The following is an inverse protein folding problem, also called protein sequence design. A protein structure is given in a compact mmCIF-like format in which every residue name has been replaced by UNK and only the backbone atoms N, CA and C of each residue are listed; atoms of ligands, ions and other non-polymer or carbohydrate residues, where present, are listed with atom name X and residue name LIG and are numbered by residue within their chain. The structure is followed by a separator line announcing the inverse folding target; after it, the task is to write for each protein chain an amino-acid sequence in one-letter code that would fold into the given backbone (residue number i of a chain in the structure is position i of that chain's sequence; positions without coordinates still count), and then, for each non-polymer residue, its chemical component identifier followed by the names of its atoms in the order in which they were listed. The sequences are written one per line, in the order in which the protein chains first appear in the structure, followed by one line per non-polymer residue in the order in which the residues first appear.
data_IF_395616335532
#
_entry.id   IF_395616335532
#
_cell.length_a   1.000
_cell.length_b   1.000
_cell.length_c   1.000
_cell.angle_alpha   90.00
_cell.angle_beta   90.00
_cell.angle_gamma   90.00
#
_symmetry.space_group_name_H-M   'P 1'
#
loop_
_entity.id
_entity.type
_entity.pdbx_description
1 polymer ?
#
# COMPACT_ATOMS: atom_id res chain seq x y z
N UNK A 1 -20.21 -27.54 -14.24
CA UNK A 1 -21.52 -26.84 -13.61
C UNK A 1 -20.21 -25.48 -12.59
N UNK A 2 -19.34 -26.12 -11.99
CA UNK A 2 -18.30 -25.22 -10.96
C UNK A 2 -17.86 -24.17 -11.56
N UNK A 3 -17.40 -24.56 -12.99
CA UNK A 3 -16.40 -23.30 -13.97
C UNK A 3 -17.03 -22.28 -14.11
N UNK A 4 -18.37 -22.65 -14.65
CA UNK A 4 -19.63 -21.44 -15.03
C UNK A 4 -20.04 -20.70 -13.87
N UNK A 5 -20.01 -21.05 -12.90
CA UNK A 5 -20.68 -20.18 -11.88
C UNK A 5 -19.46 -19.46 -11.32
N UNK A 6 -18.65 -19.81 -11.55
CA UNK A 6 -16.81 -18.77 -10.72
C UNK A 6 -16.76 -17.65 -12.01
N UNK A 7 -16.99 -18.25 -13.53
CA UNK A 7 -16.74 -17.33 -14.78
C UNK A 7 -17.82 -15.97 -14.05
N UNK A 8 -19.23 -16.19 -14.05
CA UNK A 8 -20.29 -15.48 -13.51
C UNK A 8 -20.23 -14.45 -12.28
N UNK A 9 -19.38 -15.59 -11.26
CA UNK A 9 -19.20 -14.85 -10.13
C UNK A 9 -18.24 -13.46 -10.32
N UNK A 10 -17.34 -14.15 -11.34
CA UNK A 10 -16.14 -12.85 -11.56
C UNK A 10 -16.66 -11.98 -12.67
N UNK A 11 -17.66 -12.29 -13.25
CA UNK A 11 -18.26 -11.06 -13.90
C UNK A 11 -19.10 -10.20 -13.41
N UNK A 12 -19.81 -11.01 -12.17
CA UNK A 12 -20.29 -9.83 -11.51
C UNK A 12 -19.82 -8.60 -10.62
N UNK A 13 -18.58 -9.68 -10.15
CA UNK A 13 -17.79 -8.50 -8.90
C UNK A 13 -17.00 -7.81 -10.07
N UNK A 14 -16.80 -7.95 -11.26
CA UNK A 14 -16.49 -6.92 -12.00
C UNK A 14 -17.61 -5.45 -12.17
N UNK A 15 -18.51 -6.03 -12.43
CA UNK A 15 -19.72 -4.96 -12.70
C UNK A 15 -20.01 -4.14 -10.95
N UNK A 16 -19.94 -5.15 -10.13
CA UNK A 16 -20.19 -4.45 -8.48
C UNK A 16 -18.54 -3.56 -8.12
N UNK A 17 -17.40 -3.74 -8.73
CA UNK A 17 -16.47 -3.27 -8.56
C UNK A 17 -16.12 -1.49 -9.42
N UNK A 18 -16.76 -2.28 -10.83
CA UNK A 18 -16.78 -0.88 -11.58
C UNK A 18 -18.46 0.11 -11.38
N UNK A 19 -19.47 0.02 -11.17
CA UNK A 19 -20.26 0.13 -10.60
C UNK A 19 -20.53 0.99 -9.51
N UNK A 20 -19.62 0.43 -8.62
CA UNK A 20 -19.51 0.44 -6.55
C UNK A 20 -18.34 2.13 -6.90
N UNK A 21 -17.49 1.84 -7.73
CA UNK A 21 -15.98 2.84 -8.03
C UNK A 21 -17.26 3.96 -8.09
N UNK A 22 -17.82 3.98 -9.59
CA UNK A 22 -18.73 5.20 -10.28
C UNK A 22 -19.39 6.10 -9.08
N UNK A 23 -20.80 5.36 -8.49
CA UNK A 23 -21.59 5.30 -7.28
C UNK A 23 -20.64 6.05 -5.96
N UNK A 24 -20.11 5.43 -5.87
CA UNK A 24 -19.13 6.27 -4.79
C UNK A 24 -18.34 7.43 -5.11
N UNK A 25 -17.84 7.54 -6.16
CA UNK A 25 -17.10 8.88 -6.56
C UNK A 25 -18.29 9.81 -7.08
N UNK A 26 -19.55 9.26 -7.51
CA UNK A 26 -20.52 10.85 -7.64
C UNK A 26 -21.18 10.85 -6.06
N UNK A 27 -21.35 9.87 -5.11
CA UNK A 27 -21.68 10.50 -3.96
C UNK A 27 -20.75 11.03 -3.21
N UNK A 28 -19.26 10.66 -3.42
CA UNK A 28 -18.42 11.47 -2.48
C UNK A 28 -17.97 13.37 -2.75
N UNK A 29 -18.08 13.19 -4.49
CA UNK A 29 -18.11 14.55 -4.89
C UNK A 29 -19.42 15.77 -4.80
N UNK A 30 -20.66 14.95 -4.56
CA UNK A 30 -21.76 15.38 -3.97
C UNK A 30 -21.70 15.89 -3.01
N UNK A 31 -21.23 15.23 -1.93
CA UNK A 31 -20.85 15.32 -0.62
C UNK A 31 -20.17 16.22 -0.10
N UNK A 32 -18.67 15.99 -0.70
CA UNK A 32 -17.46 16.63 -0.89
C UNK A 32 -17.89 18.13 -1.24
N UNK A 33 -18.49 18.75 -2.36
CA UNK A 33 -18.39 20.27 -2.71
C UNK A 33 -19.69 20.84 -1.79
N UNK A 34 -20.46 20.25 -0.90
CA UNK A 34 -20.90 20.79 0.10
C UNK A 34 -20.08 21.02 2.03
N UNK A 35 -18.79 20.07 1.56
CA UNK A 35 -18.08 20.61 2.72
C UNK A 35 -18.17 19.07 4.03
N UNK A 36 -18.81 18.16 3.61
CA UNK A 36 -19.37 17.07 4.47
C UNK A 36 -18.47 15.95 4.76
N UNK A 37 -16.81 15.94 3.67
CA UNK A 37 -16.17 14.68 3.73
C UNK A 37 -15.39 14.85 4.47
N UNK A 38 -14.61 16.64 4.63
CA UNK A 38 -13.34 16.64 5.24
C UNK A 38 -11.89 16.12 4.59
N UNK A 39 -11.42 14.93 5.15
CA UNK A 39 -10.15 14.42 4.71
C UNK A 39 -10.58 13.40 3.15
N UNK A 40 -11.70 12.59 3.31
CA UNK A 40 -12.27 11.97 2.15
C UNK A 40 -12.66 13.20 0.81
N UNK A 41 -11.92 14.67 1.13
CA UNK A 41 -12.00 14.86 -0.07
C UNK A 41 -11.28 16.22 0.20
N UNK A 42 -10.28 16.01 -0.06
CA UNK A 42 -9.17 17.23 -0.19
C UNK A 42 -9.18 18.50 -0.58
N UNK A 43 -9.43 19.48 -0.26
CA UNK A 43 -8.92 20.65 -1.28
C UNK A 43 -7.30 20.65 -1.72
N UNK A 44 -6.71 20.26 -0.73
CA UNK A 44 -4.87 20.66 -1.53
C UNK A 44 -4.89 19.85 -2.80
N UNK A 45 -5.83 18.89 -3.48
CA UNK A 45 -5.79 18.26 -4.22
C UNK A 45 -6.82 18.57 -5.73
N UNK A 46 -7.14 19.92 -5.48
CA UNK A 46 -8.67 19.85 -6.48
C UNK A 46 -9.45 19.10 -6.37
N UNK A 47 -9.76 18.82 -5.16
CA UNK A 47 -11.53 18.35 -4.99
C UNK A 47 -11.30 16.48 -5.68
N UNK A 48 -10.55 16.07 -5.49
CA UNK A 48 -10.38 14.53 -5.92
C UNK A 48 -10.66 13.76 -4.87
N UNK A 49 -11.93 12.87 -4.66
CA UNK A 49 -12.58 11.77 -3.75
C UNK A 49 -10.92 10.94 -3.42
N UNK A 50 -11.18 11.00 -2.13
CA UNK A 50 -10.16 10.03 -1.20
C UNK A 50 -10.96 8.84 -0.58
N UNK A 51 -10.31 7.49 -0.52
CA UNK A 51 -10.78 6.28 0.12
C UNK A 51 -12.17 6.07 -0.28
N UNK A 52 -11.89 6.40 -2.07
CA UNK A 52 -12.94 5.14 -2.82
C UNK A 52 -12.44 3.69 -3.10
N UNK A 53 -11.32 3.39 -2.65
CA UNK A 53 -10.91 2.09 -2.02
C UNK A 53 -11.63 1.38 -1.03
N UNK A 54 -12.41 2.16 -1.03
CA UNK A 54 -13.98 1.41 -0.20
C UNK A 54 -14.40 0.73 -0.71
N UNK A 55 -14.69 0.61 -2.04
CA UNK A 55 -15.17 -0.07 -3.10
C UNK A 55 -14.43 -1.61 -3.14
N UNK A 56 -13.28 -1.88 -3.30
CA UNK A 56 -12.61 -2.45 -3.77
C UNK A 56 -12.63 -3.36 -1.89
N UNK A 57 -12.35 -2.88 -1.02
CA UNK A 57 -12.01 -3.50 0.50
C UNK A 57 -13.43 -4.10 0.61
N UNK A 58 -14.56 -3.80 0.58
CA UNK A 58 -16.26 -4.24 1.23
C UNK A 58 -16.17 -5.60 0.27
N UNK A 59 -15.52 -5.35 -1.61
CA UNK A 59 -15.87 -6.53 -2.03
C UNK A 59 -14.93 -7.83 -1.53
N UNK A 60 -13.78 -7.44 -1.75
CA UNK A 60 -12.75 -8.09 -0.81
C UNK A 60 -12.90 -8.93 0.24
N UNK A 61 -13.36 -8.08 1.33
CA UNK A 61 -13.75 -8.32 2.49
C UNK A 61 -15.23 -9.78 2.37
N UNK A 62 -16.25 -9.60 1.79
CA UNK A 62 -16.96 -10.49 1.23
C UNK A 62 -16.72 -11.61 0.17
N UNK A 63 -16.52 -11.69 -0.82
CA UNK A 63 -15.82 -12.73 -1.13
C UNK A 63 -14.53 -13.13 -1.37
N UNK A 64 -13.37 -13.03 -0.80
CA UNK A 64 -12.34 -13.40 -0.37
C UNK A 64 -13.06 -15.06 0.87
N UNK A 65 -11.57 -16.22 0.78
CA UNK A 65 -11.78 -17.05 1.44
C UNK A 65 -12.19 -16.79 2.66
N UNK A 66 -13.34 -17.76 3.72
CA UNK A 66 -13.51 -17.34 5.14
C UNK A 66 -12.37 -16.96 5.68
N UNK A 67 -11.50 -17.99 5.61
CA UNK A 67 -10.33 -17.52 6.35
C UNK A 67 -9.39 -16.50 6.74
N UNK A 68 -9.11 -16.03 5.48
CA UNK A 68 -8.60 -14.73 5.24
C UNK A 68 -9.44 -13.11 4.94
N UNK A 69 -10.69 -13.43 4.85
CA UNK A 69 -11.30 -12.22 5.07
C UNK A 69 -11.16 -11.19 6.19
N UNK A 70 -10.97 -12.15 7.34
CA UNK A 70 -10.98 -11.45 8.33
C UNK A 70 -10.13 -10.39 8.18
N UNK A 71 -8.74 -10.99 7.78
CA UNK A 71 -7.38 -10.51 7.76
C UNK A 71 -7.87 -8.78 6.94
N UNK A 72 -8.17 -8.92 5.78
CA UNK A 72 -9.06 -7.60 4.84
C UNK A 72 -10.07 -6.76 6.07
N UNK A 73 -10.31 -7.02 6.66
CA UNK A 73 -12.05 -6.68 7.30
C UNK A 73 -11.07 -5.61 8.00
N UNK A 74 -10.16 -6.63 8.74
CA UNK A 74 -9.39 -5.67 9.93
C UNK A 74 -8.79 -4.20 9.32
N UNK A 75 -7.54 -4.80 8.61
CA UNK A 75 -6.88 -3.42 7.97
C UNK A 75 -7.57 -2.53 6.93
N UNK A 76 -8.68 -2.72 6.19
CA UNK A 76 -9.62 -2.02 5.97
C UNK A 76 -9.99 -0.83 6.98
N UNK A 77 -11.16 -1.63 7.68
CA UNK A 77 -11.47 -0.36 9.20
C UNK A 77 -10.56 0.25 9.29
N UNK A 78 -9.61 0.00 9.70
CA UNK A 78 -8.78 0.59 10.57
C UNK A 78 -7.49 1.65 9.36
N UNK A 79 -7.80 0.87 8.18
CA UNK A 79 -7.08 2.22 6.83
C UNK A 79 -8.03 3.12 6.62
N UNK A 80 -9.40 2.91 7.09
CA UNK A 80 -10.59 3.89 6.70
C UNK A 80 -10.81 4.83 7.96
N UNK A 81 -10.57 4.17 9.06
CA UNK A 81 -10.26 5.21 10.47
C UNK A 81 -8.77 6.37 10.20
N UNK A 82 -7.44 6.09 8.95
CA UNK A 82 -6.93 6.55 8.63
C UNK A 82 -7.22 7.91 7.43
N UNK A 83 -8.00 7.48 6.41
CA UNK A 83 -8.33 8.24 5.49
C UNK A 83 -9.10 9.57 6.22
N UNK A 84 -10.49 8.55 7.43
CA UNK A 84 -11.52 9.71 7.68
C UNK A 84 -10.32 10.84 8.84
N UNK A 85 -9.22 10.22 10.03
CA UNK A 85 -9.24 11.03 10.85
C UNK A 85 -7.48 12.01 10.47
N UNK A 86 -7.32 11.45 9.54
CA UNK A 86 -5.86 11.65 8.65
C UNK A 86 -4.58 12.36 9.66
N UNK A 87 -4.48 13.54 9.26
CA UNK A 87 -3.17 14.23 9.83
C UNK A 87 -3.46 14.84 11.27
N UNK A 88 -4.40 14.68 12.09
CA UNK A 88 -5.04 14.78 13.25
C UNK A 88 -4.16 14.38 14.37
N UNK A 89 -3.30 15.19 15.04
CA UNK A 89 -2.73 14.51 16.37
C UNK A 89 -3.07 14.38 17.51
N UNK A 90 -2.74 13.39 17.83
CA UNK A 90 -2.96 12.50 18.93
C UNK A 90 -2.18 12.92 20.32
N UNK A 91 -2.49 14.40 20.95
CA UNK A 91 -1.93 15.30 21.97
C UNK A 91 -0.50 14.18 22.75
N UNK A 92 -1.57 13.37 23.47
CA UNK A 92 -0.40 12.45 24.48
C UNK A 92 0.82 11.88 23.77
N UNK A 93 0.43 11.37 22.73
CA UNK A 93 1.63 10.57 21.89
C UNK A 93 2.56 11.01 21.34
N UNK A 94 1.91 12.33 21.07
CA UNK A 94 2.78 13.30 19.29
C UNK A 94 2.85 12.32 18.59
N UNK A 95 1.93 11.37 17.71
CA UNK A 95 1.58 10.75 16.86
C UNK A 95 0.49 11.32 16.34
N UNK A 96 0.50 11.23 14.99
CA UNK A 96 -0.85 11.19 14.25
C UNK A 96 -2.24 10.18 14.15
N UNK A 97 -3.35 10.52 14.55
CA UNK A 97 -4.18 9.61 15.10
C UNK A 97 -4.34 8.19 13.47
N UNK A 98 -4.22 8.50 12.34
CA UNK A 98 -4.25 7.99 11.36
C UNK A 98 -3.10 6.52 11.27
N UNK A 99 -1.97 7.61 11.81
CA UNK A 99 -0.76 6.55 11.58
C UNK A 99 -0.83 5.39 13.43
N UNK A 100 -1.63 6.01 14.40
CA UNK A 100 -1.82 5.43 15.13
C UNK A 100 -2.66 4.02 14.77
N UNK A 101 -3.98 4.38 14.26
CA UNK A 101 -5.26 3.85 13.76
C UNK A 101 -4.13 2.41 12.85
N UNK A 102 -3.44 2.85 12.05
CA UNK A 102 -2.55 1.97 10.77
C UNK A 102 -1.76 1.00 11.95
N UNK A 103 -0.92 1.32 12.28
CA UNK A 103 -0.25 0.44 13.28
C UNK A 103 -0.75 -0.01 14.43
N UNK A 104 -2.34 -0.22 14.80
CA UNK A 104 -3.08 -1.33 15.51
C UNK A 104 -3.56 -2.09 14.29
N UNK A 105 -4.17 -1.65 13.34
CA UNK A 105 -4.50 -2.44 12.28
C UNK A 105 -3.45 -3.67 12.01
N UNK A 106 -2.10 -2.95 11.25
CA UNK A 106 -1.33 -3.74 11.17
C UNK A 106 -0.68 -5.27 12.25
N UNK A 107 -0.96 -4.41 13.41
CA UNK A 107 -0.56 -5.31 14.78
C UNK A 107 -1.79 -6.39 14.90
N UNK A 108 -3.10 -5.81 14.72
CA UNK A 108 -4.27 -6.93 14.93
C UNK A 108 -3.56 -8.23 13.68
N UNK A 109 -3.77 -7.33 12.57
CA UNK A 109 -3.61 -8.87 11.58
C UNK A 109 -3.08 -9.79 11.51
N UNK A 110 -1.54 -9.34 12.41
CA UNK A 110 0.04 -10.18 12.68
C UNK A 110 -0.99 -11.13 13.46
N UNK A 111 -1.37 -10.62 14.76
CA UNK A 111 -2.21 -11.28 16.01
C UNK A 111 -2.95 -12.55 15.14
N UNK A 112 -3.80 -12.06 14.92
CA UNK A 112 -5.55 -12.86 13.72
C UNK A 112 -4.57 -13.53 13.29
N UNK A 113 -3.77 -13.21 12.25
CA UNK A 113 -3.40 -14.27 11.52
C UNK A 113 -2.26 -15.51 11.77
N UNK A 114 -1.57 -15.20 12.71
CA UNK A 114 -1.16 -15.86 13.85
C UNK A 114 -2.11 -17.25 14.25
N UNK A 115 -2.99 -16.62 15.00
CA UNK A 115 -4.11 -17.72 15.37
C UNK A 115 -4.93 -18.15 14.31
N UNK A 116 -5.11 -18.10 13.35
CA UNK A 116 -5.40 -18.90 12.26
C UNK A 116 -4.17 -19.67 11.74
N UNK A 117 -3.20 -19.72 12.24
CA UNK A 117 -2.29 -20.77 11.50
C UNK A 117 -1.18 -20.29 10.58
N UNK A 118 -1.08 -18.75 10.16
CA UNK A 118 -0.57 -18.19 9.43
C UNK A 118 1.35 -18.58 9.78
N UNK A 119 1.48 -18.44 11.39
CA UNK A 119 2.74 -17.95 11.63
C UNK A 119 3.56 -17.05 11.54
N UNK A 120 4.47 -17.36 11.11
CA UNK A 120 5.20 -15.86 10.76
C UNK A 120 5.20 -15.22 9.15
N UNK A 121 4.42 -15.83 8.73
CA UNK A 121 3.83 -15.28 7.01
C UNK A 121 2.77 -14.31 7.13
N UNK A 122 2.34 -13.96 8.55
CA UNK A 122 1.15 -13.13 9.27
C UNK A 122 1.78 -11.42 9.12
N UNK A 123 2.98 -12.07 9.54
CA UNK A 123 4.08 -10.37 9.14
C UNK A 123 4.52 -10.10 8.08
N UNK A 124 4.88 -10.42 7.33
CA UNK A 124 4.70 -10.32 5.91
C UNK A 124 3.90 -10.28 4.99
N UNK A 125 2.53 -10.72 5.30
CA UNK A 125 1.21 -10.13 5.12
C UNK A 125 1.20 -8.59 5.54
N UNK A 126 1.33 -8.70 6.84
CA UNK A 126 1.25 -7.32 7.43
C UNK A 126 1.86 -6.35 6.92
N UNK A 127 3.14 -6.58 6.36
CA UNK A 127 4.59 -5.30 6.24
C UNK A 127 4.03 -4.90 4.64
N UNK A 128 3.24 -5.89 3.09
CA UNK A 128 3.02 -5.65 2.33
C UNK A 128 2.02 -4.15 2.02
N UNK A 129 1.51 -3.92 3.35
CA UNK A 129 0.48 -2.74 3.40
C UNK A 129 1.66 -1.91 2.98
N UNK A 130 2.88 -1.96 3.48
CA UNK A 130 3.62 -0.34 3.57
C UNK A 130 3.97 -0.33 1.69
N UNK A 131 4.85 -0.80 1.13
CA UNK A 131 4.99 -0.62 -0.16
C UNK A 131 3.96 -0.11 -0.77
N UNK A 132 2.41 -1.07 -1.07
CA UNK A 132 1.14 -0.81 -1.09
C UNK A 132 0.79 0.75 -1.48
N UNK A 133 0.94 1.29 0.37
CA UNK A 133 0.91 2.40 0.42
C UNK A 133 2.13 3.60 -0.06
N UNK A 134 2.82 3.35 -0.43
CA UNK A 134 4.03 3.77 -1.12
C UNK A 134 3.83 3.76 -2.91
N UNK A 135 3.21 3.02 -3.30
CA UNK A 135 2.80 2.97 -4.71
C UNK A 135 1.89 4.31 -5.20
N UNK A 136 0.86 4.73 -4.10
CA UNK A 136 -0.40 5.14 -4.67
C UNK A 136 0.01 6.75 -4.65
N UNK A 137 1.25 7.33 -4.60
CA UNK A 137 1.42 8.66 -4.30
C UNK A 137 1.45 9.36 -5.89
N UNK A 138 1.42 8.39 -7.05
CA UNK A 138 0.92 8.72 -8.39
C UNK A 138 -0.07 8.19 -8.72
N UNK A 139 -1.41 8.54 -9.29
CA UNK A 139 -2.30 7.83 -10.65
C UNK A 139 -1.93 6.46 -10.81
N UNK A 140 -2.92 5.46 -10.77
CA UNK A 140 -2.90 4.39 -11.40
C UNK A 140 -2.10 3.45 -10.94
N UNK A 141 -0.62 3.95 -9.93
CA UNK A 141 0.95 3.24 -9.75
C UNK A 141 0.27 2.08 -9.21
N UNK A 142 -0.73 2.60 -7.73
CA UNK A 142 -0.75 1.18 -7.16
C UNK A 142 -1.91 0.03 -8.16
N UNK A 143 -2.65 0.20 -9.27
CA UNK A 143 -3.75 -0.37 -9.94
C UNK A 143 -2.59 -1.35 -10.58
N UNK A 144 -1.68 -0.38 -11.33
CA UNK A 144 -0.65 -1.12 -12.29
C UNK A 144 0.19 -2.65 -11.65
N UNK A 145 0.87 -1.67 -10.28
CA UNK A 145 1.34 -3.15 -9.63
C UNK A 145 0.30 -4.28 -8.75
N UNK A 146 -0.64 -3.85 -8.77
CA UNK A 146 -1.70 -5.00 -8.03
C UNK A 146 -2.23 -5.87 -9.72
N UNK A 147 -2.44 -5.44 -10.61
CA UNK A 147 -2.87 -5.93 -11.73
C UNK A 147 -1.08 -6.61 -12.23
N UNK A 148 -0.19 -6.35 -12.33
CA UNK A 148 0.83 -7.24 -12.72
C UNK A 148 1.26 -8.54 -11.72
N UNK A 149 1.54 -8.15 -10.60
CA UNK A 149 1.61 -8.93 -9.22
C UNK A 149 0.49 -10.38 -9.44
N UNK A 150 -0.74 -9.79 -9.54
CA UNK A 150 -1.71 -10.38 -9.77
C UNK A 150 -1.57 -11.67 -10.87
N UNK A 151 -1.42 -11.27 -11.98
CA UNK A 151 -1.17 -12.07 -13.24
C UNK A 151 -0.28 -12.81 -13.09
N UNK A 152 1.11 -12.28 -12.23
CA UNK A 152 2.58 -12.93 -12.15
C UNK A 152 1.75 -14.45 -11.20
N UNK A 153 1.10 -13.61 -10.31
CA UNK A 153 1.17 -14.58 -8.88
C UNK A 153 -0.40 -16.12 -9.49
N UNK A 154 -0.66 -15.81 -10.67
CA UNK A 154 -1.83 -16.55 -11.63
C UNK A 154 -0.90 -17.50 -12.59
N UNK A 155 -0.05 -16.64 -13.26
CA UNK A 155 0.72 -17.91 -13.74
C UNK A 155 1.76 -18.52 -13.04
N UNK A 156 2.18 -18.18 -11.91
CA UNK A 156 3.32 -18.74 -11.39
C UNK A 156 2.23 -20.38 -10.85
N UNK A 157 0.87 -19.99 -10.22
CA UNK A 157 -0.24 -21.28 -9.41
C UNK A 157 -0.42 -22.08 -10.59
N UNK A 158 -0.44 -21.75 -11.87
CA UNK A 158 -1.09 -22.86 -12.59
C UNK A 158 0.88 -23.32 -13.25
N UNK A 159 1.53 -23.02 -12.82
CA UNK A 159 3.34 -23.36 -13.27
C UNK A 159 3.23 -24.28 -12.27
N UNK A 160 3.06 -24.24 -10.63
CA UNK A 160 3.94 -24.72 -9.94
C UNK A 160 2.61 -26.06 -9.26
N UNK A 161 1.49 -25.37 -9.35
CA UNK A 161 0.35 -26.47 -8.81
C UNK A 161 -0.09 -27.19 -9.34
N UNK A 162 0.02 -27.76 -10.96
CA UNK A 162 -0.85 -28.44 -11.74
C UNK A 162 -1.28 -30.28 -11.12
N UNK A 163 -2.40 -29.79 -10.79
CA UNK A 163 -3.10 -30.97 -10.58
C UNK A 163 -4.61 -30.76 -11.23
N UNK A 164 -5.54 -31.42 -11.85
CA UNK A 164 -6.32 -30.92 -13.02
C UNK A 164 -7.65 -31.19 -12.59
N UNK A 165 -7.95 -30.89 -11.01
CA UNK A 165 -9.38 -30.97 -10.20
C UNK A 165 -9.34 -29.58 -9.20
N UNK A 166 -8.46 -29.42 -8.63
CA UNK A 166 -8.36 -27.82 -8.28
C UNK A 166 -7.86 -26.53 -8.64
N UNK A 167 -7.61 -25.95 -9.74
CA UNK A 167 -6.71 -24.93 -10.82
C UNK A 167 -7.53 -23.98 -10.45
N UNK A 168 -8.79 -23.80 -10.26
CA UNK A 168 -9.60 -23.03 -10.65
C UNK A 168 -10.02 -22.65 -9.12
N UNK A 169 -10.11 -23.14 -7.90
CA UNK A 169 -10.23 -22.51 -6.30
C UNK A 169 -8.31 -22.12 -6.41
N UNK A 170 -7.67 -22.40 -6.94
CA UNK A 170 -5.89 -22.17 -6.34
C UNK A 170 -6.04 -20.73 -6.85
N UNK A 171 -6.74 -20.74 -8.48
CA UNK A 171 -6.27 -18.88 -8.94
C UNK A 171 -7.36 -18.22 -8.17
N UNK A 172 -8.21 -18.84 -7.76
CA UNK A 172 -9.44 -17.59 -7.28
C UNK A 172 -8.87 -16.45 -6.58
N UNK A 173 -8.25 -16.10 -5.62
CA UNK A 173 -8.09 -15.70 -4.92
C UNK A 173 -7.26 -14.19 -5.75
N UNK A 174 -6.34 -14.25 -5.95
CA UNK A 174 -5.44 -13.78 -7.48
C UNK A 174 -5.99 -13.49 -8.91
N UNK A 175 -7.26 -13.98 -9.07
CA UNK A 175 -8.24 -13.65 -10.03
C UNK A 175 -9.47 -12.76 -9.62
N UNK A 176 -9.55 -13.04 -8.19
CA UNK A 176 -10.79 -12.30 -7.78
C UNK A 176 -10.00 -10.82 -7.50
N UNK A 177 -8.67 -10.64 -7.19
CA UNK A 177 -7.95 -9.19 -6.71
C UNK A 177 -7.89 -8.50 -8.16
N UNK A 178 -7.15 -9.30 -9.31
CA UNK A 178 -7.16 -8.74 -10.45
C UNK A 178 -8.72 -7.88 -11.12
N UNK A 179 -9.83 -9.00 -10.74
CA UNK A 179 -10.89 -8.59 -11.40
C UNK A 179 -11.41 -7.08 -10.49
N UNK A 180 -10.86 -7.30 -9.40
CA UNK A 180 -11.60 -6.12 -8.19
C UNK A 180 -10.63 -4.86 -8.93
N UNK A 181 -9.82 -5.29 -9.11
CA UNK A 181 -8.84 -3.74 -9.10
C UNK A 181 -8.93 -3.59 -11.21
N UNK A 182 -9.39 -4.09 -12.04
CA UNK A 182 -9.77 -3.94 -13.11
C UNK A 182 -10.90 -3.40 -12.85
N UNK A 183 -12.56 -3.50 -12.36
CA UNK A 183 -13.93 -2.20 -12.39
C UNK A 183 -13.38 -1.22 -11.68
N UNK A 184 -12.24 -0.93 -11.11
CA UNK A 184 -11.61 0.25 -9.58
C UNK A 184 -10.52 0.92 -10.87
N UNK A 185 -10.15 0.67 -11.68
CA UNK A 185 -8.73 1.44 -11.99
C UNK A 185 -8.57 2.19 -13.24
N UNK A 186 -10.14 2.65 -14.19
CA UNK A 186 -10.13 3.34 -14.97
C UNK A 186 -10.39 4.84 -14.57
N UNK A 187 -10.83 4.94 -13.42
CA UNK A 187 -10.86 6.13 -12.89
C UNK A 187 -9.85 6.56 -12.12
N UNK A 188 -9.04 5.64 -11.64
CA UNK A 188 -8.09 5.73 -10.65
C UNK A 188 -6.59 6.42 -12.01
N UNK A 189 -6.92 5.77 -12.93
CA UNK A 189 -5.70 6.06 -14.23
C UNK A 189 -6.08 7.49 -14.75
N UNK A 190 -7.51 7.80 -14.86
CA UNK A 190 -7.59 9.25 -15.16
C UNK A 190 -7.68 10.28 -14.12
N UNK A 191 -6.92 9.71 -12.46
CA UNK A 191 -6.72 10.92 -11.85
C UNK A 191 -7.91 11.42 -11.16
N UNK A 192 -9.02 10.83 -11.53
CA UNK A 192 -10.51 11.42 -11.10
C UNK A 192 -10.64 10.71 -9.54
N UNK A 193 -10.26 9.58 -9.07
CA UNK A 193 -10.45 9.18 -8.19
C UNK A 193 -9.22 9.16 -7.17
N UNK A 194 -9.16 8.67 -5.53
CA UNK A 194 -8.02 8.26 -5.05
C UNK A 194 -8.28 7.12 -4.22
N UNK A 195 -7.23 5.76 -4.25
CA UNK A 195 -7.52 4.56 -3.60
C UNK A 195 -7.87 4.98 -1.88
N UNK A 196 -6.88 6.13 -2.01
CA UNK A 196 -6.54 6.14 -0.28
C UNK A 196 -5.86 4.71 0.97
N UNK A 197 -6.03 5.35 1.92
CA UNK A 197 -5.29 4.31 2.87
C UNK A 197 -5.72 2.97 2.86
N UNK A 198 -7.56 3.08 2.95
CA UNK A 198 -8.32 2.02 2.63
C UNK A 198 -7.94 0.86 1.93
N UNK A 199 -8.02 0.98 0.57
CA UNK A 199 -8.00 0.55 -0.32
C UNK A 199 -6.16 -0.10 -0.88
N UNK A 200 -5.22 0.80 -0.33
CA UNK A 200 -3.89 0.29 -0.46
C UNK A 200 -3.75 -0.29 0.54
N UNK A 201 -4.30 -0.39 1.69
CA UNK A 201 -4.12 -1.72 2.57
C UNK A 201 -4.98 -3.00 2.18
N UNK A 202 -5.60 -2.75 2.02
CA UNK A 202 -6.68 -4.08 1.54
C UNK A 202 -5.92 -4.65 0.54
N UNK A 203 -5.73 -3.77 -0.82
CA UNK A 203 -4.87 -4.98 -1.53
C UNK A 203 -3.42 -5.41 -1.48
N UNK A 204 -2.75 -4.36 -0.35
CA UNK A 204 -1.48 -5.51 -0.16
C UNK A 204 -1.86 -6.27 0.85
N UNK A 205 -2.60 -6.43 1.41
CA UNK A 205 -3.10 -7.64 2.55
C UNK A 205 -3.87 -8.83 1.51
N UNK A 206 -4.86 -8.50 0.91
CA UNK A 206 -5.04 -9.75 -0.32
C UNK A 206 -3.88 -10.23 -1.31
N UNK A 207 -3.00 -9.18 -1.22
CA UNK A 207 -1.94 -9.75 -2.63
C UNK A 207 -1.09 -10.64 -1.77
N UNK A 208 -0.80 -10.13 -0.51
CA UNK A 208 -0.16 -11.34 0.92
C UNK A 208 -0.48 -12.15 0.73
N UNK A 209 -1.81 -12.34 0.84
CA UNK A 209 -2.70 -14.09 0.82
C UNK A 209 -2.48 -14.46 -0.30
N UNK A 210 -2.42 -13.81 -1.58
CA UNK A 210 -2.24 -14.95 -3.03
C UNK A 210 -0.93 -14.71 -3.01
N UNK A 211 0.07 -14.77 -2.41
CA UNK A 211 1.53 -15.16 -2.54
C UNK A 211 1.46 -16.12 -1.53
N UNK A 212 0.95 -16.31 -0.35
CA UNK A 212 1.06 -17.14 0.87
C UNK A 212 0.41 -18.66 0.22
N UNK A 213 -0.66 -18.56 -0.58
CA UNK A 213 -1.62 -19.58 -1.31
C UNK A 213 -0.77 -20.19 -2.56
N UNK A 214 0.43 -19.41 -3.14
CA UNK A 214 1.03 -20.39 -3.99
C UNK A 214 1.84 -21.02 -3.35
N UNK A 215 2.66 -21.19 -2.49
CA UNK A 215 3.16 -22.26 -1.78
C UNK A 215 3.64 -21.55 0.07
N UNK A 216 3.49 -21.16 0.06
CA UNK A 216 3.54 -20.40 1.79
C UNK A 216 4.64 -19.64 1.79
N UNK A 217 5.13 -19.62 2.88
CA UNK A 217 6.11 -18.28 3.46
C UNK A 217 7.12 -18.32 2.42
N UNK A 218 8.31 -18.92 1.39
CA UNK A 218 9.14 -18.92 0.88
C UNK A 218 8.75 -17.85 -0.72
N UNK A 219 6.93 -18.03 -0.90
CA UNK A 219 6.94 -17.39 -2.29
C UNK A 219 6.30 -16.85 -1.47
N UNK A 220 5.16 -16.26 -0.62
CA UNK A 220 5.34 -15.04 -0.27
C UNK A 220 6.58 -13.99 0.19
N UNK A 221 7.53 -14.06 0.41
CA UNK A 221 8.44 -13.65 0.50
C UNK A 221 9.37 -13.40 -0.06
N UNK A 222 9.26 -13.96 -1.85
CA UNK A 222 10.12 -13.99 -3.11
C UNK A 222 9.13 -13.06 -4.04
N UNK A 223 7.43 -13.24 -3.43
CA UNK A 223 6.92 -12.27 -4.40
C UNK A 223 6.39 -10.93 -3.87
N UNK A 224 6.68 -10.62 -2.45
CA UNK A 224 7.04 -9.60 -1.43
C UNK A 224 8.19 -8.60 -2.34
N UNK A 225 9.63 -9.05 -2.40
CA UNK A 225 10.65 -8.55 -2.64
C UNK A 225 10.27 -8.07 -4.21
N UNK A 226 9.43 -8.98 -5.21
CA UNK A 226 9.52 -8.67 -6.59
C UNK A 226 8.59 -7.69 -6.33
N UNK A 227 7.08 -7.45 -5.48
CA UNK A 227 6.75 -6.09 -5.76
C UNK A 227 7.16 -5.01 -5.29
N UNK A 228 7.90 -4.99 -4.04
CA UNK A 228 8.68 -4.37 -3.36
C UNK A 228 9.81 -3.49 -4.62
N UNK A 229 10.58 -4.45 -5.34
CA UNK A 229 11.32 -4.14 -6.13
C UNK A 229 10.55 -3.60 -8.08
N UNK A 230 9.09 -3.52 -7.99
CA UNK A 230 8.47 -3.37 -8.91
C UNK A 230 8.00 -1.97 -8.75
N UNK A 231 7.77 -1.57 -7.59
CA UNK A 231 7.39 -0.21 -6.84
C UNK A 231 8.68 0.75 -6.86
N UNK A 232 9.61 0.19 -6.57
CA UNK A 232 10.69 1.17 -6.35
C UNK A 232 11.01 0.88 -7.72
N UNK A 233 11.16 0.40 -9.01
CA UNK A 233 11.25 1.04 -9.93
C UNK A 233 10.18 1.63 -10.79
N UNK A 234 8.99 1.52 -10.92
CA UNK A 234 8.07 2.46 -11.01
C UNK A 234 7.92 4.20 -10.56
N UNK A 235 8.18 3.85 -9.30
CA UNK A 235 8.63 5.09 -8.81
C UNK A 235 9.93 5.83 -8.69
N UNK A 236 10.74 5.43 -9.28
CA UNK A 236 12.35 6.01 -9.35
C UNK A 236 12.40 7.38 -9.65
N UNK A 237 11.89 7.77 -10.42
CA UNK A 237 11.40 9.11 -11.28
C UNK A 237 11.37 10.28 -9.98
N UNK A 238 9.92 10.39 -9.59
CA UNK A 238 8.96 10.70 -8.58
C UNK A 238 10.10 10.40 -7.24
N UNK A 239 11.02 9.34 -6.59
CA UNK A 239 11.26 9.38 -5.22
C UNK A 239 13.11 9.84 -5.84
N UNK A 240 13.76 9.89 -7.22
CA UNK A 240 14.71 10.87 -6.94
C UNK A 240 14.88 11.96 -6.49
N UNK A 241 13.62 12.88 -7.41
CA UNK A 241 12.93 14.22 -6.73
C UNK A 241 12.90 14.06 -5.47
N UNK A 242 12.21 13.69 -4.83
CA UNK A 242 12.01 13.47 -3.31
C UNK A 242 13.77 13.34 -2.71
N UNK A 243 14.00 12.48 -2.59
CA UNK A 243 15.36 12.18 -2.33
C UNK A 243 16.20 13.47 -2.28
N UNK A 244 16.13 14.03 -3.42
CA UNK A 244 17.10 15.54 -3.73
C UNK A 244 16.51 16.54 -2.63
N UNK A 245 15.49 16.38 -2.87
CA UNK A 245 14.66 17.96 -2.47
C UNK A 245 14.43 17.62 -1.23
N UNK A 246 14.16 16.74 -0.10
CA UNK A 246 14.07 15.86 1.28
C UNK A 246 15.09 15.74 1.90
N UNK A 247 15.69 14.96 1.28
CA UNK A 247 16.62 14.17 2.00
C UNK A 247 17.77 14.50 1.70
N UNK A 248 18.76 15.38 0.83
CA UNK A 248 19.58 16.01 0.79
C UNK A 248 20.62 14.98 -0.08
N UNK A 249 20.06 13.80 -0.59
CA UNK A 249 20.65 12.58 -1.32
C UNK A 249 20.69 13.24 -2.97
N UNK A 250 21.85 12.90 -3.65
CA UNK A 250 21.95 13.79 -4.29
C UNK A 250 22.14 12.71 -5.60
N UNK A 251 22.82 11.15 -5.28
CA UNK A 251 23.06 10.54 -6.08
C UNK A 251 22.46 9.27 -5.33
N UNK A 252 20.97 8.73 -5.11
CA UNK A 252 20.38 8.04 -5.05
C UNK A 252 20.54 6.30 -6.04
N UNK A 253 21.09 5.05 -5.27
CA UNK A 253 21.08 4.02 -5.76
C UNK A 253 19.54 3.14 -6.06
N UNK A 254 19.48 2.17 -6.63
CA UNK A 254 18.28 1.38 -6.61
C UNK A 254 18.38 0.78 -5.32
N UNK A 255 19.20 0.55 -4.62
CA UNK A 255 18.94 -0.15 -2.78
C UNK A 255 18.06 0.78 -2.19
N UNK A 256 18.52 2.49 -2.47
CA UNK A 256 17.84 3.63 -1.90
C UNK A 256 16.38 3.78 -2.01
N UNK A 257 16.25 3.26 -2.98
CA UNK A 257 15.04 3.22 -3.74
C UNK A 257 13.93 2.45 -2.97
N UNK A 258 14.16 1.08 -3.33
CA UNK A 258 13.94 -0.69 -2.41
C UNK A 258 13.76 -0.07 -1.20
N UNK A 259 14.14 0.42 -0.45
CA UNK A 259 14.40 0.80 1.22
C UNK A 259 13.19 1.49 2.06
N UNK A 260 13.24 2.75 1.20
CA UNK A 260 12.02 3.74 0.88
C UNK A 260 10.82 3.52 0.49
N UNK A 261 10.73 2.20 -0.20
CA UNK A 261 9.24 1.80 -0.49
C UNK A 261 8.92 0.56 1.11
N UNK A 262 10.25 0.08 1.41
CA UNK A 262 9.73 -0.95 2.16
C UNK A 262 10.00 -0.21 3.64
N UNK A 263 10.20 0.83 4.11
CA UNK A 263 10.55 1.78 5.56
C UNK A 263 10.02 2.81 5.22
N UNK A 264 9.97 3.45 4.12
CA UNK A 264 9.60 5.26 4.12
C UNK A 264 8.52 5.71 4.96
N UNK A 265 8.32 6.88 4.90
CA UNK A 265 7.15 7.40 5.34
C UNK A 265 6.92 6.98 7.10
N UNK A 266 5.43 7.67 7.18
CA UNK A 266 5.09 7.76 8.75
C UNK A 266 5.58 6.99 9.67
N UNK A 267 5.44 5.48 9.82
CA UNK A 267 5.62 4.71 10.50
C UNK A 267 6.95 3.97 10.52
N UNK A 268 7.62 4.07 9.58
CA UNK A 268 9.52 3.92 9.06
C UNK A 268 9.90 5.05 9.17
N UNK A 269 9.45 6.53 9.44
CA UNK A 269 10.04 7.55 9.98
C UNK A 269 10.04 7.53 11.58
N UNK A 270 9.03 7.43 12.26
CA UNK A 270 8.82 6.87 13.34
C UNK A 270 9.38 6.07 14.31
N UNK A 271 9.84 4.55 13.74
CA UNK A 271 10.64 3.62 13.90
C UNK A 271 12.29 4.03 14.11
N UNK A 272 12.26 5.11 13.06
CA UNK A 272 13.74 5.54 12.94
C UNK A 272 13.81 6.77 14.36
N UNK A 273 12.96 7.39 14.31
CA UNK A 273 12.77 8.29 15.75
C UNK A 273 13.11 7.67 17.07
N UNK A 274 12.48 6.64 17.05
CA UNK A 274 12.37 5.98 18.60
C UNK A 274 14.36 5.53 18.51
N UNK A 275 14.64 4.89 17.45
CA UNK A 275 15.48 3.46 17.35
C UNK A 275 16.80 4.60 17.41
N UNK A 276 17.31 5.73 16.39
CA UNK A 276 18.33 6.56 16.09
C UNK A 276 18.07 8.05 17.17
N UNK A 277 17.15 7.71 17.50
CA UNK A 277 17.01 9.24 18.90
C UNK A 277 17.13 10.61 17.48
N UNK A 278 18.45 11.27 18.34
CA UNK A 278 19.19 13.24 17.87
C UNK A 278 19.72 11.90 16.72
N UNK A 279 20.09 11.11 16.38
CA UNK A 279 21.48 10.52 15.66
C UNK A 279 21.44 10.42 14.44
N UNK A 280 22.59 11.11 13.55
CA UNK A 280 22.20 10.87 12.30
C UNK A 280 23.41 9.99 11.96
N UNK A 281 23.39 9.29 11.18
CA UNK A 281 24.84 7.96 11.04
C UNK A 281 24.79 7.77 9.44
N UNK A 282 26.13 8.45 9.36
CA UNK A 282 26.74 8.24 7.89
C UNK A 282 26.81 6.43 7.13
N UNK A 283 26.34 6.14 6.16
CA UNK A 283 27.14 5.21 5.84
C UNK A 283 28.01 5.35 4.44
N UNK A 284 29.18 4.94 4.66
CA UNK A 284 30.51 5.51 3.64
C UNK A 284 30.86 3.98 2.42
N UNK A 285 30.34 2.80 3.44
CA UNK A 285 30.75 1.58 2.81
C UNK A 285 30.06 1.37 1.18
N UNK A 286 30.37 1.03 0.06
CA UNK A 286 29.89 0.93 -1.01
C UNK A 286 28.74 -0.09 -0.91
N UNK A 287 28.62 -1.54 -0.52
CA UNK A 287 27.98 -2.64 -0.55
C UNK A 287 26.89 -1.88 0.31
N UNK A 288 27.24 -1.35 1.33
CA UNK A 288 25.80 -0.64 2.49
C UNK A 288 24.65 0.04 1.61
N UNK A 289 25.84 1.06 0.48
CA UNK A 289 25.29 2.40 0.04
C UNK A 289 24.40 1.29 -1.08
N UNK A 290 24.84 0.35 -1.73
CA UNK A 290 24.06 0.17 -2.74
C UNK A 290 22.76 -1.02 -2.30
N UNK A 291 22.87 -1.55 -1.10
CA UNK A 291 21.75 -1.74 -0.88
C UNK A 291 20.56 -1.49 -0.06
N UNK A 292 21.13 0.06 0.06
CA UNK A 292 19.88 1.46 0.46
C UNK A 292 20.29 1.45 2.18
N UNK A 293 20.87 1.18 2.80
CA UNK A 293 21.66 1.37 3.86
C UNK A 293 21.16 3.16 3.98
N UNK A 294 21.55 3.78 3.47
CA UNK A 294 21.77 5.50 3.06
C UNK A 294 19.99 6.21 3.84
N UNK A 295 19.19 5.13 3.31
CA UNK A 295 18.16 5.30 3.21
C UNK A 295 17.32 4.58 4.54
N UNK A 296 17.63 3.59 5.01
CA UNK A 296 17.12 2.84 6.07
C UNK A 296 17.51 3.78 6.97
N UNK A 297 19.09 4.05 7.71
CA UNK A 297 19.51 4.87 8.75
C UNK A 297 19.55 6.28 8.54
N UNK A 298 18.52 6.56 7.77
CA UNK A 298 18.20 8.48 7.41
C UNK A 298 16.96 8.61 8.75
N UNK A 299 17.46 9.67 9.39
CA UNK A 299 16.72 10.29 10.28
C UNK A 299 16.43 11.67 10.59
N UNK A 300 15.26 11.61 9.85
CA UNK A 300 14.42 13.05 9.88
C UNK A 300 14.59 13.71 10.55
N UNK A 301 14.59 13.05 11.94
CA UNK A 301 14.50 13.93 13.03
C UNK A 301 15.80 14.41 13.85
N UNK A 302 16.71 14.21 13.44
CA UNK A 302 18.26 14.05 13.51
C UNK A 302 18.19 15.66 13.83
N UNK A 303 19.08 15.97 14.78
CA UNK A 303 19.45 17.66 15.26
C UNK A 303 20.33 17.95 14.23
N UNK A 304 21.40 17.40 13.74
CA UNK A 304 22.19 17.52 12.58
C UNK A 304 22.14 16.58 11.39
N UNK A 305 21.81 16.81 10.20
CA UNK A 305 21.90 16.56 9.22
C UNK A 305 23.39 15.92 8.96
N UNK A 306 23.93 14.73 8.76
CA UNK A 306 24.91 14.65 8.34
C UNK A 306 25.26 14.49 6.55
N UNK A 307 24.29 15.08 6.06
CA UNK A 307 23.71 15.12 4.26
C UNK A 307 23.67 16.47 4.76
N UNK A 308 24.85 17.23 4.22
CA UNK A 308 24.86 18.79 3.62
C UNK A 308 23.37 19.03 2.85
N UNK A 309 22.41 19.56 3.98
CA UNK A 309 21.34 20.68 2.73
C UNK A 309 22.58 21.63 2.08
N UNK A 310 22.26 21.43 0.68
CA UNK A 310 22.92 22.28 -0.28
C UNK A 310 22.03 23.73 0.89
N UNK A 311 23.06 24.83 0.84
CA UNK A 311 22.79 26.23 1.89
C UNK A 311 22.00 26.90 0.85
N UNK A 312 21.39 26.85 -0.13
CA UNK A 312 20.85 27.56 -1.30
C UNK A 312 19.45 27.21 -1.76
N UNK A 313 19.15 26.15 -0.71
CA UNK A 313 16.94 25.82 -1.20
C UNK A 313 16.23 25.99 0.26
N UNK A 314 16.21 27.57 0.41
CA UNK A 314 15.29 27.59 1.38
C UNK A 314 14.27 26.52 0.97
N UNK A 315 13.04 26.13 1.59
CA UNK A 315 12.23 25.03 1.02
C UNK A 315 11.21 26.38 0.97
N UNK A 316 11.04 27.20 0.11
CA UNK A 316 9.64 27.76 -0.13
C UNK A 316 8.90 27.13 -0.96
N UNK A 317 8.29 25.89 -0.11
CA UNK A 317 6.81 25.67 -0.59
C UNK A 317 5.77 26.72 0.18
N UNK A 318 5.25 27.16 -0.29
CA UNK A 318 3.71 27.91 -0.03
C UNK A 318 2.91 26.90 -0.54
N UNK A 319 2.87 25.89 0.47
CA UNK A 319 1.33 25.35 0.15
C UNK A 319 0.57 26.43 0.39
N UNK A 320 -0.18 26.74 -0.90
CA UNK A 320 -1.03 27.39 -1.40
C UNK A 320 -2.34 27.20 -0.64
N UNK A 321 -3.06 28.44 -0.14
CA UNK A 321 -4.00 28.09 1.10
C UNK A 321 -5.30 27.89 0.07
#
# INVERSE_FOLDING_TARGET
MMYTSVIFAMIFVFFLSAVGTLALNFIFKFFGKHGYLGNLYPNVRGGIPRGIGLVPFVILSFYLLPKFNNLVLIIGIFAFIDDVLGRKKCVPLGIEWGQLSRGIGILLIMIVGIMEGLGVSAILIALLVQPLNISDMQPGSTCIVTVIMSILTIIIMVLVNSPPTSELLAIYTPLLILIVCLGYCPLDFSGKIMLGEVGNHTFGVALGIAFYLVGGFWWLLLLSIITTTLIAFVRRNTLKVFFRQRLGLINPTFGDYFMDVLTGGGLGDLARKYILKDKQYSVTNPLLISLGFRRLLYNPHARSSAYHRPNDVKPRIRLGR
#
